data_IF_222877720149
#
_entry.id   IF_222877720149
#
_cell.length_a   1.000
_cell.length_b   1.000
_cell.length_c   1.000
_cell.angle_alpha   90.00
_cell.angle_beta   90.00
_cell.angle_gamma   90.00
#
_symmetry.space_group_name_H-M   'P 1'
#
loop_
_entity.id
_entity.type
_entity.pdbx_description
1 polymer ?
#
# COMPACT_ATOMS: atom_id res chain seq x y z
N UNK A 1 9.32 -11.23 -23.67
CA UNK A 1 10.01 -11.76 -22.72
C UNK A 1 9.42 -12.21 -21.73
N UNK A 2 9.80 -13.64 -21.25
CA UNK A 2 9.26 -14.70 -20.43
C UNK A 2 9.57 -13.61 -18.82
N UNK A 3 8.84 -13.39 -17.99
CA UNK A 3 8.83 -13.25 -16.81
C UNK A 3 8.70 -13.94 -16.33
N UNK A 4 9.58 -14.53 -15.18
CA UNK A 4 9.26 -15.39 -14.15
C UNK A 4 8.59 -14.96 -13.22
N UNK A 5 6.93 -15.30 -12.87
CA UNK A 5 6.26 -15.31 -12.10
C UNK A 5 6.66 -15.60 -10.53
N UNK A 6 6.52 -14.62 -9.27
CA UNK A 6 7.16 -14.91 -8.53
C UNK A 6 5.91 -14.79 -7.95
N UNK A 7 6.11 -15.85 -6.49
CA UNK A 7 5.13 -16.14 -5.16
C UNK A 7 5.59 -15.08 -4.11
N UNK A 8 5.37 -14.41 -4.05
CA UNK A 8 5.53 -13.11 -2.76
C UNK A 8 5.73 -13.72 -1.22
N UNK A 9 6.20 -13.17 -0.63
CA UNK A 9 5.78 -14.11 0.76
C UNK A 9 4.37 -13.43 1.18
N UNK A 10 4.06 -14.66 1.59
CA UNK A 10 2.57 -15.19 2.81
C UNK A 10 2.65 -14.60 4.13
N UNK A 11 2.23 -13.64 4.77
CA UNK A 11 2.67 -12.93 5.90
C UNK A 11 0.84 -13.19 6.61
N UNK A 12 1.03 -13.65 7.88
CA UNK A 12 -0.50 -13.65 8.81
C UNK A 12 -1.02 -12.86 9.37
N UNK A 13 -1.79 -12.05 9.47
CA UNK A 13 -2.72 -10.86 10.45
C UNK A 13 -3.49 -11.16 10.97
N UNK A 14 -4.00 -12.56 11.07
CA UNK A 14 -5.29 -12.96 11.95
C UNK A 14 -5.05 -13.69 13.30
N UNK A 15 -3.85 -13.53 13.71
CA UNK A 15 -3.83 -13.56 14.73
C UNK A 15 -4.39 -12.62 15.93
N UNK A 16 -5.57 -13.05 16.68
CA UNK A 16 -5.86 -12.39 17.50
C UNK A 16 -4.82 -11.96 18.95
N UNK A 17 -4.71 -11.10 19.04
CA UNK A 17 -3.60 -10.28 20.30
C UNK A 17 -1.98 -10.22 19.77
N UNK A 18 -1.97 -9.61 18.33
CA UNK A 18 -0.88 -8.83 18.02
C UNK A 18 -0.63 -7.76 18.83
N UNK A 19 -0.14 -7.90 19.85
CA UNK A 19 -0.02 -6.29 20.85
C UNK A 19 1.47 -6.61 20.40
N UNK A 20 2.15 -5.12 20.98
CA UNK A 20 3.60 -5.10 20.33
C UNK A 20 4.22 -5.94 21.69
N UNK A 21 5.84 -6.42 21.46
CA UNK A 21 6.58 -7.10 22.25
C UNK A 21 6.21 -8.29 23.02
N UNK A 22 4.72 -9.19 22.31
CA UNK A 22 4.22 -10.20 22.35
C UNK A 22 5.29 -11.34 21.15
N UNK A 23 5.53 -12.45 21.79
CA UNK A 23 6.08 -13.53 20.43
C UNK A 23 5.21 -13.33 19.03
N UNK A 24 4.32 -13.42 19.07
CA UNK A 24 3.75 -13.78 17.88
C UNK A 24 3.82 -12.20 17.16
N UNK A 25 3.98 -11.50 18.04
CA UNK A 25 4.05 -9.67 17.25
C UNK A 25 5.49 -9.62 16.47
N UNK A 26 6.63 -10.02 17.44
CA UNK A 26 7.98 -10.29 16.91
C UNK A 26 8.55 -11.23 15.88
N UNK A 27 7.51 -12.04 15.89
CA UNK A 27 7.58 -13.36 14.99
C UNK A 27 7.15 -12.75 13.43
N UNK A 28 6.11 -11.69 13.53
CA UNK A 28 5.09 -11.52 12.29
C UNK A 28 6.44 -10.67 12.01
N UNK A 29 6.67 -9.57 12.64
CA UNK A 29 7.41 -8.43 12.53
C UNK A 29 8.97 -8.53 11.93
N UNK A 30 9.19 -9.76 12.21
CA UNK A 30 10.47 -9.77 11.38
C UNK A 30 10.35 -10.48 9.89
N UNK A 31 8.71 -11.50 9.78
CA UNK A 31 8.49 -11.81 8.35
C UNK A 31 8.15 -10.58 7.51
N UNK A 32 7.63 -9.87 8.09
CA UNK A 32 6.97 -8.08 7.36
C UNK A 32 8.55 -7.74 7.13
N UNK A 33 9.34 -7.42 8.06
CA UNK A 33 11.18 -6.72 7.57
C UNK A 33 11.81 -7.55 6.66
N UNK A 34 11.71 -9.02 6.88
CA UNK A 34 12.42 -9.43 5.81
C UNK A 34 11.95 -9.93 4.18
N UNK A 35 10.08 -9.32 4.38
CA UNK A 35 9.87 -9.62 3.12
C UNK A 35 10.00 -7.93 2.34
N UNK A 36 9.85 -6.92 3.34
CA UNK A 36 9.83 -5.79 2.33
C UNK A 36 11.38 -5.70 2.11
N UNK A 37 12.17 -5.90 3.03
CA UNK A 37 13.75 -6.00 2.48
C UNK A 37 14.41 -6.47 1.28
N UNK A 38 13.79 -7.72 1.24
CA UNK A 38 13.63 -8.40 0.05
C UNK A 38 12.77 -8.70 -1.14
N UNK A 39 11.75 -8.01 -1.23
CA UNK A 39 10.82 -7.98 -2.13
C UNK A 39 9.95 -6.72 -2.37
N UNK A 40 10.57 -5.91 -1.61
CA UNK A 40 9.77 -4.79 -1.34
C UNK A 40 8.11 -4.35 -1.09
N UNK A 41 7.57 -6.16 -0.92
CA UNK A 41 5.84 -5.96 -1.30
C UNK A 41 5.85 -7.47 -0.88
N UNK A 42 5.12 -7.68 0.05
CA UNK A 42 3.93 -9.17 0.53
C UNK A 42 2.53 -9.08 0.19
N UNK A 43 2.27 -10.00 0.71
CA UNK A 43 1.11 -10.84 0.59
C UNK A 43 0.85 -11.07 2.21
N UNK A 44 -0.43 -10.09 2.55
CA UNK A 44 -1.37 -9.88 3.96
C UNK A 44 -2.43 -10.63 3.89
N UNK A 45 -2.59 -11.77 4.55
CA UNK A 45 -3.96 -12.45 4.77
C UNK A 45 -3.95 -12.27 6.44
N UNK A 46 -5.64 -11.21 6.33
CA UNK A 46 -5.90 -10.79 7.46
C UNK A 46 -7.68 -11.55 7.38
N UNK A 47 -8.12 -11.51 8.15
CA UNK A 47 -9.31 -12.21 8.61
C UNK A 47 -10.68 -11.10 8.92
N UNK A 48 -10.07 -10.51 9.68
CA UNK A 48 -10.76 -9.20 9.91
C UNK A 48 -11.91 -8.86 9.09
N UNK A 49 -11.48 -8.49 7.79
CA UNK A 49 -12.07 -8.27 6.82
C UNK A 49 -12.86 -9.63 6.02
N UNK A 50 -14.20 -10.00 5.84
CA UNK A 50 -14.80 -11.07 5.80
C UNK A 50 -14.95 -10.99 4.38
N UNK A 51 -14.90 -12.19 3.40
CA UNK A 51 -14.78 -12.38 1.93
C UNK A 51 -16.19 -11.66 1.35
N UNK A 52 -16.92 -11.62 2.01
CA UNK A 52 -18.18 -10.79 1.52
C UNK A 52 -18.15 -9.66 1.12
N UNK A 53 -17.15 -8.68 2.24
CA UNK A 53 -16.81 -7.45 2.48
C UNK A 53 -15.86 -6.96 0.88
N UNK A 54 -14.89 -7.82 0.86
CA UNK A 54 -14.08 -7.64 -0.47
C UNK A 54 -15.54 -8.24 -1.35
N UNK A 55 -15.77 -8.68 -1.61
CA UNK A 55 -16.86 -8.62 -2.93
C UNK A 55 -17.37 -7.61 -3.06
N UNK A 56 -17.88 -7.06 -1.75
CA UNK A 56 -19.31 -6.24 -2.11
C UNK A 56 -18.30 -4.71 -2.79
N UNK A 57 -16.80 -4.49 -2.29
CA UNK A 57 -15.82 -3.77 -3.10
C UNK A 57 -15.85 -3.58 -4.48
N UNK A 58 -15.31 -4.73 -5.06
CA UNK A 58 -15.32 -5.48 -6.02
C UNK A 58 -16.69 -4.88 -7.04
N UNK A 59 -17.79 -5.64 -6.49
CA UNK A 59 -18.97 -5.18 -7.01
C UNK A 59 -19.33 -3.85 -7.15
N UNK A 60 -19.40 -3.03 -5.93
CA UNK A 60 -19.80 -1.39 -5.77
C UNK A 60 -18.56 -0.79 -6.98
N UNK A 61 -17.32 -1.02 -6.59
CA UNK A 61 -16.12 -1.01 -7.95
C UNK A 61 -16.61 -0.64 -9.02
N UNK A 62 -17.73 -1.89 -9.94
CA UNK A 62 -18.30 -1.95 -11.10
C UNK A 62 -19.35 -0.89 -11.35
N UNK A 63 -20.46 -1.37 -10.30
CA UNK A 63 -21.60 -0.29 -10.06
C UNK A 63 -20.71 1.41 -10.32
N UNK A 64 -20.14 1.76 -9.56
CA UNK A 64 -19.11 3.09 -9.94
C UNK A 64 -19.01 3.33 -11.48
N UNK A 65 -18.15 2.17 -11.91
CA UNK A 65 -17.59 2.68 -13.24
C UNK A 65 -18.98 2.33 -13.98
N UNK A 66 -19.80 1.89 -13.92
CA UNK A 66 -21.08 1.99 -14.74
C UNK A 66 -22.11 2.89 -14.99
N UNK A 67 -21.95 3.77 -13.98
CA UNK A 67 -22.29 5.19 -13.80
C UNK A 67 -22.08 6.00 -15.10
N UNK A 68 -23.26 6.94 -15.72
CA UNK A 68 -22.98 7.87 -16.43
C UNK A 68 -21.75 8.98 -16.34
N UNK A 69 -20.92 9.09 -17.60
CA UNK A 69 -19.81 9.44 -17.37
C UNK A 69 -19.70 11.12 -16.50
N UNK A 70 -21.10 11.72 -17.19
CA UNK A 70 -21.42 13.03 -16.07
C UNK A 70 -22.28 12.89 -14.36
N UNK A 71 -22.31 12.06 -14.22
CA UNK A 71 -21.77 11.94 -12.47
C UNK A 71 -20.50 11.25 -12.32
N UNK A 72 -20.06 10.17 -12.95
CA UNK A 72 -18.28 10.39 -12.66
C UNK A 72 -17.67 11.37 -12.58
N UNK A 73 -17.49 12.63 -13.33
CA UNK A 73 -17.15 13.98 -13.70
C UNK A 73 -17.84 14.43 -12.66
N UNK A 74 -18.78 14.27 -11.37
CA UNK A 74 -18.92 14.97 -10.39
C UNK A 74 -17.78 14.70 -9.39
N UNK A 75 -17.33 13.35 -9.44
CA UNK A 75 -15.93 13.60 -8.27
C UNK A 75 -15.19 14.42 -8.45
N UNK A 76 -14.86 15.33 -8.19
CA UNK A 76 -13.39 16.23 -8.25
C UNK A 76 -12.74 16.58 -7.20
N UNK A 77 -11.08 16.92 -7.75
CA UNK A 77 -10.47 16.98 -6.13
C UNK A 77 -8.85 17.58 -7.31
N UNK A 78 -8.90 18.49 -6.21
CA UNK A 78 -7.23 19.27 -6.33
C UNK A 78 -6.24 18.39 -6.11
N UNK A 79 -6.41 17.18 -5.73
CA UNK A 79 -5.18 16.46 -5.15
C UNK A 79 -5.13 15.63 -6.71
N UNK A 80 -4.05 15.20 -7.56
CA UNK A 80 -3.74 14.71 -8.36
C UNK A 80 -4.21 13.33 -8.33
N UNK A 81 -4.49 12.71 -9.33
CA UNK A 81 -5.49 11.81 -8.81
C UNK A 81 -6.75 10.88 -8.32
N UNK A 82 -7.06 11.56 -7.68
CA UNK A 82 -7.87 11.62 -6.72
C UNK A 82 -9.51 11.84 -6.64
N UNK A 83 -9.90 12.78 -7.83
CA UNK A 83 -10.66 13.03 -8.76
C UNK A 83 -11.21 11.24 -9.21
N UNK A 84 -12.45 11.93 -10.66
CA UNK A 84 -12.30 10.49 -11.83
C UNK A 84 -11.22 11.48 -12.66
N UNK A 85 -10.97 9.85 -12.84
CA UNK A 85 -9.60 10.25 -14.07
C UNK A 85 -9.91 9.35 -14.98
N UNK A 86 -10.54 9.79 -16.37
CA UNK A 86 -10.29 9.06 -17.50
C UNK A 86 -10.53 9.67 -19.02
N UNK A 87 -10.83 8.72 -19.28
CA UNK A 87 -10.99 9.60 -20.94
C UNK A 87 -9.58 10.41 -21.54
N UNK A 88 -8.55 9.90 -20.99
CA UNK A 88 -7.56 10.39 -21.27
C UNK A 88 -6.76 9.19 -22.92
N UNK A 89 -7.17 10.24 -24.21
CA UNK A 89 -6.43 10.06 -25.56
C UNK A 89 -5.23 9.13 -25.91
N UNK A 90 -4.27 9.15 -24.63
CA UNK A 90 -2.93 8.22 -24.98
C UNK A 90 -3.31 6.70 -23.82
N UNK A 91 -3.96 7.03 -23.02
CA UNK A 91 -4.58 5.65 -22.07
C UNK A 91 -6.11 5.68 -22.14
N UNK A 92 -7.06 5.37 -23.17
CA UNK A 92 -8.84 5.42 -23.54
C UNK A 92 -9.52 4.49 -22.90
N UNK A 93 -8.63 3.28 -22.36
CA UNK A 93 -9.53 2.34 -21.77
C UNK A 93 -9.13 2.49 -19.93
N UNK A 94 -8.22 3.29 -19.22
CA UNK A 94 -8.12 3.50 -18.31
C UNK A 94 -9.22 4.39 -17.56
N UNK A 95 -9.82 4.34 -16.33
CA UNK A 95 -10.25 5.07 -15.43
C UNK A 95 -10.57 4.67 -14.21
N UNK A 96 -10.22 6.28 -13.01
CA UNK A 96 -9.72 5.79 -11.52
C UNK A 96 -10.64 7.27 -10.85
N UNK A 97 -10.46 6.42 -9.80
CA UNK A 97 -11.73 7.42 -8.43
C UNK A 97 -11.28 7.31 -7.51
N UNK A 98 -11.01 8.23 -7.14
CA UNK A 98 -10.56 8.44 -5.38
C UNK A 98 -11.80 8.79 -4.59
N UNK A 99 -11.40 8.08 -3.56
CA UNK A 99 -12.18 8.49 -2.05
C UNK A 99 -11.51 8.97 -1.20
N UNK A 100 -11.16 10.45 -0.77
CA UNK A 100 -10.37 10.74 0.43
C UNK A 100 -11.05 10.23 1.93
N UNK A 101 -10.25 10.14 2.47
CA UNK A 101 -10.18 9.81 4.07
C UNK A 101 -11.67 8.95 4.73
N UNK A 102 -12.12 7.82 3.49
CA UNK A 102 -13.43 6.90 3.67
C UNK A 102 -13.28 6.18 5.08
N UNK A 103 -12.62 6.25 5.67
CA UNK A 103 -12.67 5.70 6.87
C UNK A 103 -13.07 6.89 7.60
N UNK A 104 -13.45 8.19 7.72
CA UNK A 104 -14.30 9.07 8.35
C UNK A 104 -16.03 9.00 7.86
N UNK A 105 -16.89 8.61 8.43
CA UNK A 105 -17.87 9.09 8.36
C UNK A 105 -18.49 9.61 7.99
N UNK A 106 -18.81 10.79 7.97
CA UNK A 106 -18.90 11.75 6.95
C UNK A 106 -18.30 12.78 5.76
N UNK A 107 -17.02 11.81 5.54
CA UNK A 107 -16.43 11.97 4.00
C UNK A 107 -17.02 11.41 3.44
N UNK A 108 -17.05 9.75 3.94
CA UNK A 108 -17.29 8.54 2.53
C UNK A 108 -19.27 9.29 2.55
N UNK A 109 -19.84 9.47 3.36
CA UNK A 109 -20.72 10.19 2.93
C UNK A 109 -21.14 11.28 2.01
N UNK A 110 -20.83 12.19 2.11
CA UNK A 110 -20.37 13.19 1.21
C UNK A 110 -20.06 13.06 0.06
N UNK A 111 -19.18 11.42 -0.47
CA UNK A 111 -18.46 10.94 -1.62
C UNK A 111 -19.72 10.50 -2.37
N UNK A 112 -20.35 9.64 -1.00
CA UNK A 112 -21.56 8.66 -1.46
C UNK A 112 -22.61 9.79 -2.52
N UNK A 113 -23.11 11.26 -1.66
CA UNK A 113 -23.98 12.20 -1.99
C UNK A 113 -23.45 12.47 -3.50
N UNK A 114 -22.23 12.62 -3.65
CA UNK A 114 -21.20 13.12 -4.99
C UNK A 114 -21.84 12.18 -6.20
N UNK A 115 -21.91 10.96 -5.91
CA UNK A 115 -22.21 9.44 -7.37
C UNK A 115 -24.05 9.56 -6.90
N UNK A 116 -25.13 9.28 -5.76
CA UNK A 116 -25.87 9.07 -5.70
C UNK A 116 -26.58 9.68 -4.64
N UNK A 117 -27.31 11.02 -5.46
CA UNK A 117 -27.47 11.74 -4.79
C UNK A 117 -28.60 12.20 -3.83
N UNK A 118 -29.73 10.74 -3.84
CA UNK A 118 -30.13 10.04 -2.66
C UNK A 118 -29.95 9.33 -1.69
N UNK A 119 -28.67 8.93 -1.59
CA UNK A 119 -27.85 8.17 -0.94
C UNK A 119 -27.84 6.58 -1.35
N UNK A 120 -26.51 6.28 -0.68
CA UNK A 120 -26.72 4.70 -1.17
C UNK A 120 -25.84 3.87 -0.17
N UNK A 121 -26.66 3.63 1.43
CA UNK A 121 -26.51 3.25 2.31
C UNK A 121 -25.48 2.23 2.14
N UNK A 122 -26.02 0.95 1.39
CA UNK A 122 -25.29 -0.20 1.31
C UNK A 122 -23.96 0.40 0.71
N UNK A 123 -23.28 0.69 0.25
CA UNK A 123 -22.15 1.40 -0.53
C UNK A 123 -21.38 2.23 0.75
N UNK A 124 -21.63 2.82 1.49
CA UNK A 124 -21.08 3.75 2.37
C UNK A 124 -21.08 2.87 3.58
N UNK A 125 -21.59 1.62 3.89
CA UNK A 125 -21.70 0.87 5.03
C UNK A 125 -20.45 -0.17 4.89
N UNK A 126 -20.65 -0.24 3.44
CA UNK A 126 -19.47 -1.04 3.09
C UNK A 126 -18.08 -0.49 2.92
N UNK A 127 -18.19 0.46 2.19
CA UNK A 127 -16.79 1.24 2.18
C UNK A 127 -16.43 1.91 3.82
N UNK A 128 -17.39 2.06 4.83
CA UNK A 128 -16.86 2.78 5.53
C UNK A 128 -16.20 1.66 6.47
N UNK A 129 -17.07 0.65 6.85
CA UNK A 129 -16.34 -0.53 7.45
C UNK A 129 -15.04 -1.71 6.75
N UNK A 130 -15.10 -1.42 5.68
CA UNK A 130 -13.91 -1.81 5.00
C UNK A 130 -12.61 -1.18 5.08
N UNK A 131 -12.97 0.26 5.14
CA UNK A 131 -12.13 1.29 5.04
C UNK A 131 -11.42 1.00 6.41
N UNK A 132 -12.45 1.12 7.71
CA UNK A 132 -12.15 1.30 8.85
C UNK A 132 -11.29 0.38 8.88
N UNK A 133 -11.56 -0.78 9.07
CA UNK A 133 -10.48 -2.43 9.20
C UNK A 133 -9.40 -2.00 8.45
N UNK A 134 -9.45 -1.74 6.94
CA UNK A 134 -7.91 -1.77 6.45
C UNK A 134 -6.92 -0.83 6.65
N UNK A 135 -7.48 0.33 7.89
CA UNK A 135 -6.88 1.19 8.81
C UNK A 135 -5.79 0.70 9.91
N UNK A 136 -6.81 -0.62 9.91
CA UNK A 136 -6.18 -0.87 11.58
C UNK A 136 -5.10 -1.92 10.73
N UNK A 137 -5.15 -2.97 9.77
CA UNK A 137 -3.99 -3.39 9.26
C UNK A 137 -2.59 -2.64 8.73
N UNK A 138 -2.75 -1.39 8.25
CA UNK A 138 -1.88 -0.25 8.03
C UNK A 138 -1.54 -0.12 9.29
N UNK A 139 -2.24 0.22 10.28
CA UNK A 139 -1.80 1.30 11.54
C UNK A 139 -0.65 -0.41 12.45
N UNK A 140 -0.54 -1.60 11.84
CA UNK A 140 0.06 -2.82 12.48
C UNK A 140 0.99 -2.57 11.70
N UNK A 141 1.04 -2.61 10.29
CA UNK A 141 1.67 -2.74 9.31
C UNK A 141 2.98 -1.86 9.50
N UNK A 142 2.70 -0.79 9.89
CA UNK A 142 3.59 0.22 9.96
C UNK A 142 4.04 0.84 11.23
N UNK A 143 3.34 -0.05 12.70
CA UNK A 143 3.98 -0.10 13.36
C UNK A 143 5.11 -1.35 13.93
N UNK A 144 5.46 -2.03 12.82
CA UNK A 144 6.09 -3.03 12.81
C UNK A 144 7.38 -2.67 12.30
N UNK A 145 7.35 -2.00 11.10
CA UNK A 145 8.46 -1.30 10.34
C UNK A 145 9.06 -0.33 10.77
N UNK A 146 8.62 0.65 12.02
CA UNK A 146 9.11 1.78 12.62
C UNK A 146 9.88 0.99 13.98
N UNK A 147 9.49 -0.11 14.04
CA UNK A 147 9.97 -0.27 15.47
C UNK A 147 11.24 -1.77 15.51
N UNK A 148 11.58 -2.03 14.21
CA UNK A 148 12.35 -2.90 14.02
C UNK A 148 13.44 -3.21 12.70
N UNK A 149 13.85 -2.05 12.42
CA UNK A 149 14.44 -1.70 10.98
C UNK A 149 16.17 -2.07 11.19
N UNK A 150 16.56 -3.08 9.75
CA UNK A 150 17.83 -3.45 9.57
C UNK A 150 18.34 -4.32 8.48
N UNK A 151 18.37 -4.35 7.24
CA UNK A 151 18.47 -3.82 5.92
C UNK A 151 19.45 -4.61 5.17
N UNK A 152 19.00 -5.77 4.30
CA UNK A 152 19.88 -5.49 2.94
C UNK A 152 19.09 -6.19 1.73
N UNK A 153 18.60 -5.57 0.41
CA UNK A 153 18.51 -6.77 -0.65
C UNK A 153 18.58 -5.77 -2.30
N UNK A 154 18.61 -6.83 -2.84
CA UNK A 154 19.28 -6.26 -4.12
C UNK A 154 18.62 -7.16 -5.34
N UNK A 155 18.65 -6.40 -6.61
CA UNK A 155 18.46 -7.24 -8.14
C UNK A 155 17.84 -5.90 -8.87
N UNK A 156 17.12 -5.40 -9.08
CA UNK A 156 16.64 -4.78 -10.23
C UNK A 156 16.06 -4.89 -11.00
N UNK A 157 15.58 -6.29 -11.02
CA UNK A 157 14.52 -7.13 -12.36
C UNK A 157 12.67 -6.84 -12.18
N UNK A 158 11.90 -6.72 -13.42
CA UNK A 158 10.72 -6.95 -13.43
C UNK A 158 10.22 -7.84 -13.01
N UNK A 159 9.67 -8.09 -12.12
CA UNK A 159 8.55 -9.56 -12.05
C UNK A 159 7.05 -9.47 -12.00
N UNK A 160 6.65 -10.67 -12.51
CA UNK A 160 5.29 -10.35 -11.94
C UNK A 160 4.95 -11.20 -11.12
N UNK A 161 3.62 -10.76 -10.85
CA UNK A 161 2.77 -10.94 -9.48
C UNK A 161 1.42 -11.30 -9.71
N UNK A 162 1.27 -12.28 -9.37
CA UNK A 162 -0.35 -13.24 -9.40
C UNK A 162 -0.68 -13.00 -7.93
N UNK A 163 -1.86 -12.22 -7.78
CA UNK A 163 -2.43 -12.15 -6.39
C UNK A 163 -2.85 -13.36 -5.75
N UNK A 164 -2.85 -13.70 -4.92
CA UNK A 164 -3.80 -14.49 -4.13
C UNK A 164 -5.09 -14.61 -3.67
N UNK A 165 -5.97 -15.13 -3.70
CA UNK A 165 -7.65 -14.99 -3.59
C UNK A 165 -7.62 -14.20 -2.25
N UNK A 166 -8.33 -13.42 -1.96
CA UNK A 166 -8.64 -13.34 -0.09
C UNK A 166 -7.22 -12.43 0.57
N UNK A 167 -6.14 -12.14 0.03
CA UNK A 167 -4.93 -11.58 0.21
C UNK A 167 -4.65 -10.22 -0.29
N UNK A 168 -4.18 -9.12 0.73
CA UNK A 168 -3.61 -8.16 0.68
C UNK A 168 -2.39 -7.80 -0.19
N UNK A 169 -1.72 -7.51 -1.25
CA UNK A 169 -0.30 -6.86 -1.66
C UNK A 169 -0.55 -6.18 -1.16
N UNK A 170 0.92 -5.59 0.29
CA UNK A 170 1.37 -4.50 0.70
C UNK A 170 2.47 -3.80 0.15
N UNK A 171 2.32 -2.35 -0.66
CA UNK A 171 3.54 -2.24 -0.71
C UNK A 171 4.31 -1.08 -0.11
N UNK A 172 5.40 -0.70 0.25
CA UNK A 172 5.66 0.92 0.27
C UNK A 172 5.33 2.10 -0.09
N UNK A 173 5.38 3.07 0.38
CA UNK A 173 5.50 4.43 -0.43
C UNK A 173 6.31 5.29 -0.16
N UNK A 174 6.48 6.30 -0.79
CA UNK A 174 7.69 7.76 -0.57
C UNK A 174 8.01 7.53 0.78
N UNK A 175 6.93 8.30 1.77
CA UNK A 175 6.59 8.15 3.06
C UNK A 175 7.50 7.21 3.99
N UNK A 176 7.61 6.15 3.50
CA UNK A 176 7.76 5.48 4.53
C UNK A 176 9.32 5.16 4.23
N UNK A 177 9.69 5.28 2.66
CA UNK A 177 11.14 5.46 1.95
C UNK A 177 12.12 6.20 2.70
N UNK A 178 11.48 7.73 2.79
CA UNK A 178 11.72 8.68 3.11
C UNK A 178 12.19 8.66 4.78
N UNK A 179 11.19 8.30 5.55
CA UNK A 179 11.26 7.85 6.81
C UNK A 179 12.08 6.94 7.35
N UNK A 180 12.69 5.69 6.79
CA UNK A 180 13.23 4.87 7.00
C UNK A 180 14.82 5.51 6.27
N UNK A 181 15.16 6.81 5.52
CA UNK A 181 16.45 7.13 5.32
C UNK A 181 16.79 6.36 4.19
N UNK A 182 15.72 5.87 3.13
CA UNK A 182 16.19 5.43 1.93
C UNK A 182 16.48 3.66 1.89
N UNK A 183 16.46 2.81 3.76
CA UNK A 183 16.84 1.83 3.36
C UNK A 183 15.64 1.10 3.27
N UNK A 184 14.60 0.65 3.27
CA UNK A 184 13.79 0.21 2.45
C UNK A 184 13.52 0.57 0.99
N UNK A 185 13.22 -0.02 -0.04
CA UNK A 185 13.05 0.65 -1.47
C UNK A 185 11.54 0.42 -1.61
N UNK A 186 11.41 1.54 -2.97
CA UNK A 186 10.15 1.56 -3.31
C UNK A 186 10.13 0.44 -4.17
N UNK A 187 8.48 -0.27 -4.16
CA UNK A 187 8.53 -1.26 -5.22
C UNK A 187 8.15 -0.62 -6.50
N UNK A 188 8.82 -0.60 -7.74
CA UNK A 188 8.37 -0.13 -9.34
C UNK A 188 7.43 -1.01 -9.59
N UNK A 189 6.07 -0.87 -9.92
CA UNK A 189 5.20 -1.19 -10.33
C UNK A 189 4.57 -0.69 -11.82
N UNK A 190 3.86 -1.26 -12.47
CA UNK A 190 3.19 -1.73 -13.47
C UNK A 190 2.00 -2.40 -13.93
N UNK A 191 1.23 -1.45 -14.31
CA UNK A 191 -0.25 -2.34 -14.67
C UNK A 191 -0.05 -2.60 -16.12
N UNK A 192 -0.03 -3.62 -16.91
CA UNK A 192 -0.15 -4.21 -18.16
C UNK A 192 -1.37 -4.10 -18.63
N UNK A 193 -1.82 -3.59 -19.35
CA UNK A 193 -3.23 -3.76 -20.28
C UNK A 193 -3.04 -5.01 -21.19
N UNK A 194 -3.98 -6.17 -20.53
CA UNK A 194 -3.57 -7.80 -21.26
C UNK A 194 -4.98 -8.08 -21.65
N UNK A 195 -5.60 -8.93 -22.35
CA UNK A 195 -6.66 -9.30 -22.84
C UNK A 195 -8.05 -8.28 -23.23
N UNK A 196 -8.88 -9.07 -23.24
CA UNK A 196 -10.45 -8.62 -23.60
C UNK A 196 -11.34 -8.48 -22.19
N UNK A 197 -10.81 -8.42 -21.27
CA UNK A 197 -11.82 -8.03 -19.84
C UNK A 197 -11.59 -6.84 -19.34
N UNK A 198 -12.21 -6.22 -18.63
CA UNK A 198 -12.06 -5.54 -17.70
C UNK A 198 -11.34 -5.86 -16.39
N UNK A 199 -10.50 -5.19 -16.07
CA UNK A 199 -10.03 -5.16 -14.71
C UNK A 199 -10.14 -4.69 -13.94
N UNK A 200 -10.65 -4.60 -12.74
CA UNK A 200 -10.48 -3.96 -11.60
C UNK A 200 -9.82 -4.27 -10.49
N UNK A 201 -9.38 -3.29 -9.68
CA UNK A 201 -8.46 -3.43 -8.72
C UNK A 201 -8.71 -1.84 -7.79
N UNK A 202 -8.72 -2.39 -6.43
CA UNK A 202 -8.70 -1.36 -4.91
C UNK A 202 -7.33 -1.12 -4.34
N UNK A 203 -6.92 0.24 -4.29
CA UNK A 203 -6.36 0.70 -3.59
C UNK A 203 -6.43 1.28 -2.50
N UNK A 204 -5.98 0.91 -1.34
CA UNK A 204 -5.97 2.12 -0.25
C UNK A 204 -4.21 2.44 0.27
N UNK A 205 -4.27 3.77 0.22
CA UNK A 205 -3.48 4.65 0.54
C UNK A 205 -3.00 5.58 1.94
N UNK A 206 -2.18 5.22 2.40
CA UNK A 206 -2.23 6.22 3.93
C UNK A 206 -1.03 7.11 3.86
N UNK A 207 -1.14 8.23 3.79
CA UNK A 207 -0.42 9.59 3.03
C UNK A 207 -0.16 10.17 4.45
N UNK A 208 0.67 10.66 4.82
CA UNK A 208 0.57 11.64 5.65
C UNK A 208 0.07 12.71 5.42
N UNK A 209 -0.86 13.76 6.89
CA UNK A 209 -1.57 15.02 6.90
C UNK A 209 -0.78 16.20 6.07
N UNK A 210 -1.57 17.09 5.10
CA UNK A 210 -0.98 17.66 4.18
C UNK A 210 -0.16 18.64 5.46
N UNK A 211 1.21 19.60 4.86
CA UNK A 211 2.03 19.88 5.32
C UNK A 211 3.01 19.37 6.53
N UNK A 212 2.76 18.04 6.62
CA UNK A 212 3.65 17.05 7.68
C UNK A 212 4.98 17.19 6.96
N UNK A 213 6.09 17.26 7.44
CA UNK A 213 7.23 17.36 7.02
C UNK A 213 7.84 15.77 7.93
N UNK A 214 7.89 15.09 6.91
CA UNK A 214 8.66 14.03 7.00
C UNK A 214 10.21 13.64 6.96
N UNK A 215 10.40 13.48 9.14
CA UNK A 215 12.30 13.10 8.76
C UNK A 215 12.03 11.86 9.59
N UNK A 216 13.35 11.14 8.96
CA UNK A 216 14.03 10.36 9.23
C UNK A 216 14.59 10.14 10.46
N UNK A 217 14.15 9.75 11.75
CA UNK A 217 14.69 8.91 13.11
C UNK A 217 16.31 9.27 13.23
N UNK A 218 16.83 10.02 14.28
CA UNK A 218 18.18 10.52 13.94
C UNK A 218 18.97 9.01 13.84
N UNK A 219 18.46 7.89 14.77
CA UNK A 219 19.24 6.64 15.03
C UNK A 219 19.30 5.75 13.71
N UNK A 220 18.77 6.39 12.17
CA UNK A 220 19.22 5.48 11.19
C UNK A 220 19.70 6.44 10.15
N UNK A 221 20.13 7.58 10.78
CA UNK A 221 21.41 8.40 9.95
C UNK A 221 22.86 7.81 10.16
N UNK A 222 23.68 7.57 9.51
CA UNK A 222 24.48 6.98 9.56
C UNK A 222 26.05 8.08 9.96
N UNK A 223 26.81 7.59 11.05
CA UNK A 223 27.82 8.25 11.64
C UNK A 223 28.89 7.80 10.96
N UNK A 224 29.44 8.07 10.09
CA UNK A 224 30.90 8.02 9.50
C UNK A 224 32.13 8.26 10.34
N UNK A 225 32.64 7.62 11.03
CA UNK A 225 34.05 7.93 11.40
C UNK A 225 34.63 7.27 10.62
N UNK A 226 35.85 8.21 10.37
CA UNK A 226 37.08 8.03 9.26
C UNK A 226 38.53 7.42 10.35
N UNK A 227 38.47 5.97 10.63
CA UNK A 227 39.22 4.90 11.31
C UNK A 227 40.34 4.32 10.86
N UNK A 228 41.70 4.00 11.59
CA UNK A 228 42.12 3.11 10.41
C UNK A 228 41.53 1.68 10.31
N UNK A 229 40.58 0.88 11.07
CA UNK A 229 40.28 0.28 10.67
C UNK A 229 39.45 0.17 9.55
N UNK A 230 38.98 1.56 8.82
CA UNK A 230 37.51 1.56 8.12
C UNK A 230 38.76 1.69 6.56
N UNK A 231 40.02 2.13 7.10
CA UNK A 231 41.01 2.28 5.46
C UNK A 231 41.61 1.44 5.10
N UNK A 232 41.22 0.00 5.63
CA UNK A 232 41.16 -1.41 5.33
C UNK A 232 40.30 -2.20 5.17
N UNK A 233 38.96 -1.80 4.84
CA UNK A 233 37.68 -1.91 4.59
C UNK A 233 37.50 -1.61 2.85
N UNK A 234 37.55 -2.67 2.07
CA UNK A 234 37.26 -2.91 0.51
C UNK A 234 35.97 -1.31 0.30
N UNK A 235 35.32 -1.17 0.70
CA UNK A 235 34.36 -0.20 1.07
C UNK A 235 33.95 0.20 1.98
N UNK A 236 34.34 1.08 3.13
CA UNK A 236 33.77 1.77 4.37
C UNK A 236 32.36 1.50 4.46
N UNK A 237 32.00 2.38 3.34
CA UNK A 237 30.60 2.50 3.33
C UNK A 237 29.59 1.42 3.09
N UNK A 238 30.21 0.28 2.80
CA UNK A 238 29.46 -1.04 2.31
C UNK A 238 29.69 -1.87 3.50
N UNK A 239 30.70 -1.57 4.94
CA UNK A 239 31.13 -2.64 6.31
C UNK A 239 30.34 -1.88 7.14
N UNK A 240 30.12 -0.01 6.66
CA UNK A 240 29.81 0.17 7.96
C UNK A 240 27.87 0.92 7.72
N UNK A 241 27.55 1.19 6.36
CA UNK A 241 26.42 1.30 6.25
C UNK A 241 26.13 0.54 5.43
N UNK A 242 25.99 -0.85 5.08
CA UNK A 242 24.85 -1.34 4.44
C UNK A 242 24.82 -1.52 3.09
N UNK A 243 25.32 -0.22 2.67
CA UNK A 243 24.74 -0.26 1.26
C UNK A 243 25.46 -0.78 0.24
#
# INVERSE_FOLDING_TARGET
>A
MNSENIKLPKIDFSHENQKPDTLIWNQVKIQVHKALVEYDCFEAFFNKIPIHLKKSIFEFSQEIFDLPLQTKLKNISTKPFHGYVGQYHPIPFFESMGIDDSNIPHKAEKFTHILWPQGNPSFYKTIQSYSEQLSELDQTIRRMVVNGLHVLTKNGQWKNIDPTPGTFTIMIGDSLHAWTNCRIHLPYHRVLMRGNETRYSVAFFSTPKHGYTIKAPEELFLTFSYTEEGLQCESALKTYCGV
#
